data_IF_700237328071
#
_entry.id   IF_700237328071
#
_cell.length_a   1.000
_cell.length_b   1.000
_cell.length_c   1.000
_cell.angle_alpha   90.00
_cell.angle_beta   90.00
_cell.angle_gamma   90.00
#
_symmetry.space_group_name_H-M   'P 1'
#
loop_
_entity.id
_entity.type
_entity.pdbx_description
1 polymer ?
#
# COMPACT_ATOMS: atom_id res chain seq x y z
N UNK A 1 -7.32 -9.03 2.36
CA UNK A 1 -8.07 -10.13 1.49
C UNK A 1 -7.65 -11.65 2.49
N UNK A 2 -8.56 -11.95 2.79
CA UNK A 2 -8.92 -13.31 3.85
C UNK A 2 -8.67 -14.50 2.73
N UNK A 3 -8.45 -14.96 1.69
CA UNK A 3 -7.92 -16.11 0.76
C UNK A 3 -6.89 -16.04 0.31
N UNK A 4 -5.66 -16.02 1.37
CA UNK A 4 -4.23 -15.72 0.45
C UNK A 4 -3.56 -16.21 1.76
N UNK A 5 -2.01 -16.61 1.99
CA UNK A 5 -1.21 -16.70 3.11
C UNK A 5 -0.45 -15.27 2.54
N UNK A 6 -0.03 -15.06 4.42
CA UNK A 6 1.09 -13.85 4.27
C UNK A 6 2.24 -14.67 5.55
N UNK A 7 3.06 -14.18 5.16
CA UNK A 7 3.88 -14.35 6.14
C UNK A 7 5.08 -12.79 6.22
N UNK A 8 5.16 -11.82 7.05
CA UNK A 8 5.14 -10.80 7.41
C UNK A 8 6.56 -10.81 8.07
N UNK A 9 7.71 -9.51 8.25
CA UNK A 9 8.49 -9.10 8.71
C UNK A 9 8.13 -8.89 10.23
N UNK A 10 8.54 -9.41 11.47
CA UNK A 10 7.94 -8.70 12.87
C UNK A 10 8.65 -7.60 13.27
N UNK A 11 7.87 -6.88 14.13
CA UNK A 11 8.55 -5.76 14.70
C UNK A 11 8.83 -6.78 16.34
N UNK A 12 8.55 -7.51 16.66
CA UNK A 12 8.02 -8.51 18.09
C UNK A 12 9.95 -8.74 17.75
N UNK A 13 10.41 -9.42 16.91
CA UNK A 13 11.42 -10.61 16.68
C UNK A 13 12.49 -9.52 16.17
N UNK A 14 12.36 -8.72 15.13
CA UNK A 14 13.48 -7.56 14.51
C UNK A 14 12.88 -6.57 15.14
N UNK A 15 14.63 -5.84 15.04
CA UNK A 15 14.94 -4.10 14.70
C UNK A 15 14.27 -3.52 13.37
N UNK A 16 13.22 -2.90 13.35
CA UNK A 16 12.95 -2.64 12.07
C UNK A 16 13.81 -1.36 11.69
N UNK A 17 14.35 -1.79 9.97
CA UNK A 17 15.15 -0.43 9.72
C UNK A 17 14.57 0.49 9.50
N UNK A 18 15.53 1.56 9.67
CA UNK A 18 15.09 3.09 9.36
C UNK A 18 14.57 3.75 7.80
N UNK A 19 13.72 2.77 7.14
CA UNK A 19 13.30 3.40 5.64
C UNK A 19 11.79 3.01 6.08
N UNK A 20 11.30 4.47 5.34
CA UNK A 20 10.11 5.23 5.38
C UNK A 20 9.29 5.34 4.46
N UNK A 21 8.00 5.14 3.88
CA UNK A 21 7.58 5.76 2.22
C UNK A 21 7.31 7.13 2.94
N UNK A 22 7.34 8.09 1.61
CA UNK A 22 6.89 9.22 1.73
C UNK A 22 6.52 9.11 -0.37
N UNK A 23 5.73 9.65 -0.47
CA UNK A 23 4.47 10.10 -1.67
C UNK A 23 5.38 10.75 -2.62
N UNK A 24 5.91 10.22 -3.84
CA UNK A 24 6.45 10.67 -5.15
C UNK A 24 5.55 12.23 -5.44
N UNK A 25 6.18 12.61 -6.08
CA UNK A 25 5.65 14.02 -6.79
C UNK A 25 4.44 13.32 -7.50
N UNK A 26 3.99 12.32 -8.02
CA UNK A 26 3.24 12.05 -8.96
C UNK A 26 1.83 11.73 -8.14
N UNK A 27 1.98 11.26 -6.75
CA UNK A 27 1.20 11.41 -6.34
C UNK A 27 -0.23 12.20 -6.05
N UNK A 28 -1.19 11.98 -6.65
CA UNK A 28 -2.25 13.25 -6.41
C UNK A 28 -2.56 13.44 -4.47
N UNK A 29 -2.44 14.42 -3.90
CA UNK A 29 -2.73 14.71 -2.73
C UNK A 29 -3.98 15.63 -2.28
N UNK A 30 -4.56 16.23 -2.99
CA UNK A 30 -6.07 16.87 -2.81
C UNK A 30 -7.30 16.33 -3.02
N UNK A 31 -7.86 15.93 -1.82
CA UNK A 31 -8.94 14.66 -1.94
C UNK A 31 -10.28 15.94 -2.00
N UNK A 32 -11.10 15.77 -3.15
CA UNK A 32 -12.30 16.59 -3.21
C UNK A 32 -13.45 15.76 -3.28
N UNK A 33 -14.98 15.99 -3.29
CA UNK A 33 -15.69 14.99 -3.22
C UNK A 33 -16.89 14.75 -2.06
N UNK A 34 -17.53 13.85 -2.32
CA UNK A 34 -18.55 13.74 -0.83
C UNK A 34 -17.85 12.01 -0.39
N UNK A 35 -18.03 11.96 0.60
CA UNK A 35 -17.57 10.01 0.99
C UNK A 35 -18.36 9.21 0.59
N UNK A 36 -17.08 8.34 -0.36
CA UNK A 36 -17.56 7.10 -1.08
C UNK A 36 -17.23 7.56 -2.87
N UNK A 37 -17.63 9.19 -2.80
CA UNK A 37 -17.10 9.52 -4.20
C UNK A 37 -15.98 10.34 -4.36
N UNK A 38 -14.82 10.17 -3.71
CA UNK A 38 -13.82 10.98 -3.54
C UNK A 38 -12.94 10.82 -5.37
N UNK A 39 -12.62 11.99 -5.29
CA UNK A 39 -11.66 12.63 -6.64
C UNK A 39 -10.40 12.79 -5.75
N UNK A 40 -9.47 12.53 -6.19
CA UNK A 40 -7.70 12.84 -5.86
C UNK A 40 -6.76 13.83 -7.01
N UNK A 41 -6.61 14.89 -6.56
CA UNK A 41 -6.09 15.92 -7.62
C UNK A 41 -4.88 16.05 -7.24
N UNK A 42 -4.03 16.54 -8.15
CA UNK A 42 -2.77 16.59 -8.14
C UNK A 42 -2.23 17.87 -7.01
N UNK A 43 -1.36 17.58 -6.29
CA UNK A 43 -1.02 18.69 -4.94
C UNK A 43 -0.35 19.76 -6.04
N UNK A 44 -0.65 21.05 -5.12
CA UNK A 44 0.61 22.18 -5.67
C UNK A 44 2.05 21.80 -5.67
N UNK A 45 3.05 22.60 -5.98
CA UNK A 45 4.49 22.40 -5.74
C UNK A 45 4.87 22.83 -4.28
N UNK A 46 3.99 23.14 -3.57
CA UNK A 46 4.21 24.23 -2.01
C UNK A 46 3.85 22.61 -1.54
N UNK A 47 2.45 21.97 -2.12
CA UNK A 47 1.89 20.78 -1.10
C UNK A 47 2.81 19.77 -1.16
N UNK A 48 3.32 19.24 -1.87
CA UNK A 48 4.14 17.97 -2.21
C UNK A 48 5.84 18.69 -1.11
N UNK A 49 6.52 19.70 -1.23
CA UNK A 49 7.09 20.21 -0.66
C UNK A 49 6.98 20.22 1.10
N UNK A 50 5.35 20.25 0.71
CA UNK A 50 5.45 20.31 2.75
C UNK A 50 5.00 18.87 2.74
N UNK A 51 4.22 17.79 1.91
CA UNK A 51 4.04 16.45 2.89
C UNK A 51 5.34 16.09 2.75
N UNK A 52 6.28 16.52 1.65
CA UNK A 52 7.76 15.44 2.10
C UNK A 52 8.67 15.71 3.35
N UNK A 53 8.53 16.75 3.47
CA UNK A 53 9.46 17.74 4.44
C UNK A 53 8.50 17.13 6.08
N UNK A 54 7.22 17.39 6.51
CA UNK A 54 6.25 17.07 6.99
C UNK A 54 6.57 15.18 7.77
N UNK A 55 6.51 14.83 6.52
CA UNK A 55 6.66 13.25 6.91
C UNK A 55 8.25 12.54 7.50
N UNK A 56 9.35 13.33 6.71
CA UNK A 56 10.52 13.31 6.74
C UNK A 56 10.75 13.58 8.43
N UNK A 57 10.64 14.63 8.57
CA UNK A 57 10.48 14.99 10.17
C UNK A 57 9.98 14.50 11.13
N UNK A 58 8.30 14.05 10.96
CA UNK A 58 7.72 13.26 11.60
C UNK A 58 8.73 11.68 12.21
N UNK A 59 8.75 11.18 10.99
CA UNK A 59 9.73 9.86 10.89
C UNK A 59 11.35 9.68 11.05
N UNK A 60 11.69 11.00 11.43
CA UNK A 60 13.08 10.72 11.84
C UNK A 60 12.97 10.90 13.71
N UNK A 61 12.38 11.96 13.76
CA UNK A 61 11.76 11.99 15.24
C UNK A 61 11.27 10.53 16.18
N UNK A 62 10.91 9.99 15.22
CA UNK A 62 9.52 8.91 15.83
C UNK A 62 10.89 7.43 15.97
N UNK A 63 11.70 7.78 14.95
CA UNK A 63 12.62 6.87 14.56
C UNK A 63 13.76 6.67 15.98
N UNK A 64 14.08 8.20 16.28
CA UNK A 64 15.05 8.22 17.65
C UNK A 64 14.36 8.13 18.53
N UNK A 65 13.05 8.28 18.79
CA UNK A 65 12.20 8.33 20.50
C UNK A 65 12.72 6.47 20.46
N UNK A 66 12.33 5.38 19.25
CA UNK A 66 12.34 4.18 19.21
C UNK A 66 13.79 3.75 19.65
N UNK A 67 14.64 4.10 18.75
CA UNK A 67 15.93 3.57 19.40
C UNK A 67 16.51 4.22 20.58
N UNK A 68 15.84 5.20 20.98
CA UNK A 68 16.35 5.89 22.82
C UNK A 68 15.30 4.91 23.81
N UNK A 69 14.23 3.97 23.21
CA UNK A 69 13.32 3.52 23.92
C UNK A 69 14.59 1.73 24.10
N UNK A 70 14.96 1.29 23.09
CA UNK A 70 15.53 0.06 22.39
C UNK A 70 17.27 0.31 23.10
N UNK A 71 17.58 1.35 22.98
CA UNK A 71 18.55 1.83 23.88
C UNK A 71 18.69 1.68 25.67
N UNK A 72 17.47 1.84 26.06
CA UNK A 72 16.99 1.91 27.44
C UNK A 72 16.78 0.32 28.11
N UNK A 73 16.90 -0.35 27.04
CA UNK A 73 16.03 -2.07 27.60
C UNK A 73 14.73 -1.81 27.45
N UNK A 74 13.71 -0.99 26.33
CA UNK A 74 12.53 -1.52 26.46
C UNK A 74 12.06 -2.65 25.27
N UNK A 75 11.49 -3.12 25.88
CA UNK A 75 10.92 -4.09 24.42
C UNK A 75 10.39 -3.88 23.18
N UNK A 76 11.46 -4.65 22.15
CA UNK A 76 11.07 -4.01 20.69
C UNK A 76 9.62 -4.27 20.12
N UNK A 77 8.79 -5.09 21.18
CA UNK A 77 6.95 -4.89 20.59
C UNK A 77 6.35 -3.73 21.54
N UNK A 78 7.07 -3.63 22.74
CA UNK A 78 6.41 -1.80 22.98
C UNK A 78 7.28 -0.66 22.51
N UNK A 79 8.65 -0.51 22.46
CA UNK A 79 9.23 0.30 21.57
C UNK A 79 8.88 0.70 20.14
N UNK A 80 8.43 -0.16 19.43
CA UNK A 80 8.17 0.15 18.62
C UNK A 80 6.53 0.92 18.31
N UNK A 81 6.01 1.15 19.20
CA UNK A 81 4.25 2.00 19.04
C UNK A 81 4.58 3.17 18.64
N UNK A 82 5.90 3.65 18.82
CA UNK A 82 6.05 5.34 18.09
C UNK A 82 6.33 5.14 16.29
N UNK A 83 6.45 4.07 16.26
CA UNK A 83 6.52 3.98 14.74
C UNK A 83 5.40 4.50 14.09
N UNK A 84 6.18 5.84 12.95
CA UNK A 84 4.72 5.80 11.83
C UNK A 84 4.29 4.47 10.90
N UNK A 85 2.91 4.63 10.54
CA UNK A 85 2.32 3.78 9.57
C UNK A 85 3.25 4.34 8.51
N UNK A 86 4.07 5.04 7.69
CA UNK A 86 5.04 4.49 6.58
C UNK A 86 6.17 3.95 6.58
N UNK A 87 6.37 3.48 7.91
CA UNK A 87 7.50 2.63 7.83
C UNK A 87 7.35 1.11 6.86
N UNK A 88 8.33 1.02 6.14
CA UNK A 88 8.15 -0.17 5.43
C UNK A 88 8.23 -1.13 6.30
N UNK A 89 7.69 -2.49 5.70
CA UNK A 89 7.59 -3.52 5.88
C UNK A 89 7.84 -4.68 4.65
N UNK A 90 8.36 -5.93 5.09
CA UNK A 90 8.10 -6.58 3.96
C UNK A 90 7.62 -7.90 4.29
N UNK A 91 6.79 -8.52 2.97
CA UNK A 91 5.55 -10.17 3.30
C UNK A 91 6.06 -10.74 2.14
N UNK A 92 6.10 -12.29 2.11
CA UNK A 92 5.47 -12.81 1.09
C UNK A 92 3.89 -13.08 1.43
N UNK A 93 3.18 -12.98 0.16
CA UNK A 93 2.24 -13.01 -0.12
C UNK A 93 1.19 -14.42 -1.44
N UNK A 94 0.44 -14.96 -1.23
CA UNK A 94 0.57 -16.25 -1.76
C UNK A 94 -0.73 -16.28 -2.11
N UNK A 95 -1.41 -16.26 -3.27
CA UNK A 95 -2.83 -16.47 -3.91
C UNK A 95 -2.70 -17.28 -4.78
N UNK A 96 -3.89 -17.44 -5.14
CA UNK A 96 -4.26 -18.65 -6.30
C UNK A 96 -5.23 -17.38 -7.73
N UNK A 97 -5.22 -18.03 -8.44
CA UNK A 97 -5.39 -16.91 -9.78
C UNK A 97 -7.10 -16.32 -9.32
N UNK A 98 -7.74 -17.35 -8.69
CA UNK A 98 -9.15 -16.81 -8.70
C UNK A 98 -8.97 -16.06 -7.19
N UNK A 99 -8.42 -15.61 -6.32
CA UNK A 99 -8.10 -14.80 -5.15
C UNK A 99 -7.62 -14.07 -5.50
N UNK A 100 -6.32 -13.76 -6.66
CA UNK A 100 -5.59 -12.54 -7.51
C UNK A 100 -6.95 -12.16 -8.63
N UNK A 101 -7.81 -12.28 -8.88
CA UNK A 101 -8.78 -11.46 -9.49
C UNK A 101 -9.99 -11.44 -8.70
N UNK A 102 -10.21 -11.53 -7.56
CA UNK A 102 -10.93 -10.94 -6.54
C UNK A 102 -10.40 -9.94 -5.46
N UNK A 103 -8.62 -10.09 -5.95
CA UNK A 103 -7.87 -9.02 -5.12
C UNK A 103 -7.81 -7.78 -6.37
N UNK A 104 -7.79 -8.12 -7.91
CA UNK A 104 -7.56 -7.11 -8.48
C UNK A 104 -9.01 -6.41 -8.77
N UNK A 105 -10.29 -7.04 -8.90
CA UNK A 105 -11.25 -6.46 -8.72
C UNK A 105 -11.05 -5.41 -7.40
N UNK A 106 -10.95 -5.50 -6.61
CA UNK A 106 -11.14 -4.30 -5.20
C UNK A 106 -9.83 -2.79 -5.27
N UNK A 107 -9.27 -3.43 -5.77
CA UNK A 107 -7.74 -3.28 -5.63
C UNK A 107 -7.51 -2.24 -6.96
N UNK A 108 -7.78 -2.25 -8.13
CA UNK A 108 -7.49 -1.32 -8.97
C UNK A 108 -8.53 -0.25 -9.50
N UNK A 109 -8.49 0.47 -9.98
CA UNK A 109 -9.06 1.31 -10.26
C UNK A 109 -8.75 1.17 -11.74
N UNK A 110 -10.19 0.47 -12.61
CA UNK A 110 -10.08 0.72 -14.39
C UNK A 110 -11.59 0.64 -15.05
N UNK A 111 -11.44 1.75 -15.93
CA UNK A 111 -12.57 1.72 -16.74
C UNK A 111 -12.85 0.54 -17.02
N UNK A 112 -14.16 0.28 -17.17
CA UNK A 112 -15.39 -0.86 -17.38
C UNK A 112 -15.49 -1.82 -16.75
N UNK A 113 -15.34 -1.28 -16.08
CA UNK A 113 -15.41 -2.56 -14.40
C UNK A 113 -17.22 -2.51 -14.13
N UNK A 114 -17.14 -3.87 -13.65
CA UNK A 114 -18.77 -3.98 -13.84
C UNK A 114 -18.90 -3.32 -12.09
N UNK A 115 -17.92 -3.51 -11.17
CA UNK A 115 -18.20 -2.69 -9.81
C UNK A 115 -16.85 -1.80 -9.60
N UNK A 116 -16.90 -0.55 -9.90
CA UNK A 116 -16.18 0.08 -9.65
C UNK A 116 -15.34 0.46 -8.33
N UNK A 117 -13.49 0.15 -8.41
CA UNK A 117 -13.22 0.41 -7.12
C UNK A 117 -12.61 1.66 -7.08
N UNK A 118 -12.53 2.42 -6.22
CA UNK A 118 -11.74 3.43 -5.56
C UNK A 118 -10.32 2.79 -4.47
N UNK A 119 -9.35 2.29 -5.01
CA UNK A 119 -8.33 1.86 -3.69
C UNK A 119 -7.48 3.12 -3.46
N UNK A 120 -6.76 2.99 -2.42
CA UNK A 120 -5.97 4.01 -1.66
C UNK A 120 -4.16 3.68 -3.38
N UNK A 121 -4.27 4.54 -3.60
CA UNK A 121 -2.84 4.49 -4.88
C UNK A 121 -2.11 3.74 -4.22
N UNK A 122 -1.62 3.61 -3.44
CA UNK A 122 -0.10 2.47 -2.83
C UNK A 122 -0.55 1.24 -2.86
N UNK A 123 -2.16 0.98 -2.99
CA UNK A 123 -2.35 -0.38 -2.60
C UNK A 123 -2.73 -0.77 -4.06
N UNK A 124 -3.20 -0.06 -5.30
CA UNK A 124 -2.93 -0.34 -6.48
C UNK A 124 -1.81 -0.51 -7.13
N UNK A 125 -0.82 0.17 -6.51
CA UNK A 125 0.94 0.04 -7.20
C UNK A 125 1.14 -1.49 -7.01
N UNK A 126 0.35 -1.79 -6.17
CA UNK A 126 1.07 -3.40 -5.03
C UNK A 126 0.18 -3.96 -6.66
N UNK A 127 -0.85 -3.93 -6.61
CA UNK A 127 -2.09 -4.68 -7.78
C UNK A 127 -1.70 -4.63 -8.91
N UNK A 128 -1.16 -3.60 -9.48
CA UNK A 128 -0.65 -3.42 -11.11
C UNK A 128 0.81 -4.19 -11.24
N UNK A 129 1.55 -3.91 -10.47
CA UNK A 129 2.49 -5.12 -10.09
C UNK A 129 2.46 -6.38 -10.61
N UNK A 130 0.99 -6.90 -9.32
CA UNK A 130 0.39 -8.58 -9.31
C UNK A 130 0.52 -8.59 -10.76
N UNK A 131 -0.74 -7.78 -11.27
CA UNK A 131 -1.37 -8.12 -12.49
C UNK A 131 -0.59 -8.02 -13.70
N UNK A 132 0.40 -7.99 -13.94
CA UNK A 132 1.57 -7.47 -14.90
C UNK A 132 2.40 -8.76 -15.09
N UNK A 133 2.59 -9.39 -13.60
CA UNK A 133 3.46 -10.95 -14.09
C UNK A 133 2.33 -11.67 -13.93
N UNK A 134 0.99 -11.74 -13.49
CA UNK A 134 -0.06 -12.63 -13.73
C UNK A 134 -0.50 -12.74 -15.42
N UNK A 135 -0.61 -11.48 -15.70
CA UNK A 135 -0.91 -11.23 -17.59
C UNK A 135 -0.07 -12.16 -18.18
N UNK A 136 1.64 -12.19 -17.91
CA UNK A 136 2.14 -13.15 -18.28
C UNK A 136 2.43 -14.78 -18.58
N UNK A 137 1.59 -14.91 -17.69
CA UNK A 137 1.82 -16.37 -16.65
C UNK A 137 0.71 -16.77 -17.14
N UNK A 138 -0.80 -16.50 -17.36
CA UNK A 138 -2.36 -16.55 -17.25
C UNK A 138 -2.71 -15.81 -18.37
N UNK A 139 -2.47 -15.30 -19.45
CA UNK A 139 -2.44 -14.36 -20.72
C UNK A 139 -4.24 -14.98 -20.93
N UNK A 140 -4.67 -15.80 -21.35
CA UNK A 140 -6.06 -16.18 -21.81
C UNK A 140 -7.20 -16.04 -20.07
N UNK A 141 -6.74 -16.17 -19.19
CA UNK A 141 -7.28 -15.98 -18.05
C UNK A 141 -7.86 -14.60 -17.74
N UNK A 142 -6.38 -13.85 -17.87
CA UNK A 142 -6.54 -12.13 -17.72
C UNK A 142 -7.19 -11.39 -18.87
N UNK A 143 -7.00 -12.20 -20.12
CA UNK A 143 -8.13 -11.34 -21.21
C UNK A 143 -9.69 -11.47 -20.86
N UNK A 144 -10.03 -13.22 -20.35
CA UNK A 144 -11.73 -13.23 -20.32
C UNK A 144 -11.67 -12.04 -18.65
N UNK A 145 -10.84 -12.65 -17.97
CA UNK A 145 -11.59 -11.61 -16.44
C UNK A 145 -11.71 -9.85 -17.15
N UNK A 146 -10.77 -9.73 -17.89
CA UNK A 146 -11.15 -7.89 -19.00
C UNK A 146 -12.22 -7.72 -19.26
N UNK A 147 -12.27 -8.70 -20.58
CA UNK A 147 -13.63 -8.79 -21.08
C UNK A 147 -14.85 -9.02 -20.17
N UNK A 148 -14.93 -9.73 -18.89
CA UNK A 148 -15.99 -10.00 -18.33
C UNK A 148 -16.36 -8.93 -17.08
N UNK A 149 -15.77 -7.67 -17.40
CA UNK A 149 -15.74 -6.36 -16.37
C UNK A 149 -15.09 -6.66 -14.90
N UNK A 150 -14.29 -7.58 -14.74
CA UNK A 150 -13.52 -7.98 -14.21
C UNK A 150 -13.76 -8.10 -12.58
N UNK A 151 -14.79 -9.11 -12.77
CA UNK A 151 -15.50 -9.69 -12.03
C UNK A 151 -14.78 -11.26 -11.68
N UNK A 152 -14.54 -11.84 -10.77
CA UNK A 152 -13.74 -12.92 -10.14
C UNK A 152 -15.00 -14.13 -10.31
N UNK A 153 -14.58 -15.03 -11.02
CA UNK A 153 -15.09 -16.65 -11.11
C UNK A 153 -15.94 -16.65 -9.50
#
# INVERSE_FOLDING_TARGET
HRIASYNEESGRYKELSPVFYIPGPDRNLVQTGKTGHYEFLPGSAEQIALVEQESRTASISAYESYQRMLEAGVAREVARIVLPLNIYSSMYVTMNSRALMNFLSLRTKREGTHFPSFPQREIEMCAEKMEDFWAKLMPFTYETFNQNGRVAP
#
